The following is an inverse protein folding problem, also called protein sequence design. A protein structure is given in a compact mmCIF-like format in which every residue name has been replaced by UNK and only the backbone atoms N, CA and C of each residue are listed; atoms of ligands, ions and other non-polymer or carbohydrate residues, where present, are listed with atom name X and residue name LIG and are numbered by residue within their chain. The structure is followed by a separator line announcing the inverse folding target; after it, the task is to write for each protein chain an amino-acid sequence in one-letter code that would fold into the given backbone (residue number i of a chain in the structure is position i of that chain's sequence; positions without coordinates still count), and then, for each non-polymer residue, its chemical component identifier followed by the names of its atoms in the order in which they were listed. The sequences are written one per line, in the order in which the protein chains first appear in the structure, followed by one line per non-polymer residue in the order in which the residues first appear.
data_IF_021977354667
#
_entry.id   IF_021977354667
#
_cell.length_a   1.000
_cell.length_b   1.000
_cell.length_c   1.000
_cell.angle_alpha   90.00
_cell.angle_beta   90.00
_cell.angle_gamma   90.00
#
_symmetry.space_group_name_H-M   'P 1'
#
loop_
_entity.id
_entity.type
_entity.pdbx_description
1 polymer ?
#
# COMPACT_ATOMS: atom_id res chain seq x y z
N UNK A 1 33.63 -52.81 7.30
CA UNK A 1 33.71 -51.60 7.68
C UNK A 1 33.38 -50.80 7.38
N UNK A 2 32.91 -49.87 8.34
CA UNK A 2 32.20 -48.25 7.78
C UNK A 2 32.96 -47.38 7.45
N UNK A 3 32.70 -47.06 5.83
CA UNK A 3 33.39 -46.56 4.76
C UNK A 3 33.20 -44.60 5.11
N UNK A 4 33.92 -43.82 5.82
CA UNK A 4 34.38 -42.38 6.21
C UNK A 4 33.81 -42.34 5.08
N UNK A 5 32.75 -40.97 4.39
CA UNK A 5 32.33 -40.55 2.98
C UNK A 5 33.68 -39.34 2.74
N UNK A 6 34.06 -39.85 1.49
CA UNK A 6 35.44 -38.27 1.29
C UNK A 6 34.70 -36.67 1.12
N UNK A 7 33.36 -37.27 0.74
CA UNK A 7 32.73 -35.63 0.72
C UNK A 7 32.92 -34.93 2.61
N UNK A 8 32.50 -36.22 3.55
CA UNK A 8 32.34 -35.73 4.51
C UNK A 8 34.15 -34.45 5.45
N UNK A 9 35.01 -35.06 5.13
CA UNK A 9 36.40 -34.48 5.05
C UNK A 9 37.11 -33.33 4.14
N UNK A 10 36.29 -33.45 3.06
CA UNK A 10 36.29 -31.99 2.47
C UNK A 10 35.50 -30.93 2.80
N UNK A 11 34.02 -31.55 3.24
CA UNK A 11 33.28 -30.30 4.40
C UNK A 11 34.10 -29.64 5.02
N UNK A 12 34.72 -30.65 6.22
CA UNK A 12 34.72 -30.60 7.27
C UNK A 12 36.52 -29.41 7.01
N UNK A 13 37.52 -30.09 6.17
CA UNK A 13 38.19 -28.98 5.48
C UNK A 13 38.01 -27.62 5.47
N UNK A 14 36.92 -27.39 4.65
CA UNK A 14 36.66 -26.20 4.15
C UNK A 14 36.19 -25.65 5.80
N UNK A 15 35.33 -26.04 6.48
CA UNK A 15 34.91 -25.35 7.69
C UNK A 15 36.02 -24.85 8.57
N UNK A 16 36.78 -25.76 8.44
CA UNK A 16 38.01 -24.90 9.43
C UNK A 16 39.06 -24.15 8.58
N UNK A 17 39.35 -24.02 6.90
CA UNK A 17 39.74 -22.86 6.61
C UNK A 17 39.70 -21.78 6.47
N UNK A 18 37.64 -21.99 6.13
CA UNK A 18 37.59 -20.62 6.58
C UNK A 18 37.33 -19.93 7.47
N UNK A 19 36.92 -20.74 8.88
CA UNK A 19 37.25 -20.09 10.49
C UNK A 19 38.39 -19.87 10.63
N UNK A 20 39.54 -20.61 10.60
CA UNK A 20 40.97 -20.12 10.51
C UNK A 20 41.19 -18.55 9.77
N UNK A 21 41.02 -18.54 9.01
CA UNK A 21 41.23 -17.12 8.42
C UNK A 21 40.00 -16.23 8.58
N UNK A 22 38.89 -16.17 8.74
CA UNK A 22 38.03 -15.56 9.74
C UNK A 22 38.53 -14.78 11.57
N UNK A 23 38.85 -16.27 12.45
CA UNK A 23 39.28 -15.98 13.62
C UNK A 23 40.83 -14.96 14.17
N UNK A 24 41.56 -15.71 12.55
CA UNK A 24 42.67 -15.16 12.48
C UNK A 24 42.85 -13.10 12.29
N UNK A 25 41.85 -12.83 12.23
CA UNK A 25 41.08 -11.31 11.63
C UNK A 25 40.43 -10.76 12.80
N UNK A 26 40.50 -11.82 14.12
CA UNK A 26 39.65 -11.47 14.76
C UNK A 26 37.97 -11.48 14.82
N UNK A 27 37.25 -12.27 13.72
CA UNK A 27 36.16 -12.23 13.66
C UNK A 27 35.38 -13.67 14.65
N UNK A 28 34.19 -13.30 15.11
CA UNK A 28 33.95 -14.57 15.89
C UNK A 28 32.94 -15.51 15.19
N UNK A 29 32.91 -16.90 15.24
CA UNK A 29 32.95 -17.90 14.62
C UNK A 29 32.16 -19.13 15.24
N UNK A 30 31.29 -19.42 14.78
CA UNK A 30 30.10 -20.09 15.71
C UNK A 30 29.72 -21.51 14.86
N UNK A 31 30.27 -22.89 14.94
CA UNK A 31 29.54 -23.55 13.81
C UNK A 31 28.16 -23.79 14.39
N UNK A 32 27.50 -24.15 13.41
CA UNK A 32 25.81 -24.94 13.60
C UNK A 32 26.10 -26.70 13.93
N UNK A 33 25.93 -26.98 14.57
CA UNK A 33 25.72 -28.76 14.91
C UNK A 33 24.99 -29.43 13.75
N UNK A 34 25.27 -30.05 12.81
CA UNK A 34 24.58 -30.81 11.82
C UNK A 34 23.36 -31.89 12.17
N UNK A 35 23.10 -31.48 13.10
CA UNK A 35 21.62 -32.12 13.21
C UNK A 35 20.27 -31.29 13.32
N UNK A 36 20.67 -29.83 13.40
CA UNK A 36 20.05 -28.38 12.72
C UNK A 36 20.11 -27.92 11.98
N UNK A 37 21.10 -28.73 10.85
CA UNK A 37 21.50 -28.08 9.48
C UNK A 37 20.08 -27.81 8.51
N UNK A 38 19.28 -26.73 8.58
CA UNK A 38 19.18 -25.75 7.37
C UNK A 38 20.17 -25.31 6.10
N UNK A 39 20.74 -25.69 5.84
CA UNK A 39 21.91 -25.18 4.58
C UNK A 39 22.29 -23.92 5.52
N UNK A 40 23.32 -24.47 6.83
CA UNK A 40 24.05 -23.15 7.28
C UNK A 40 24.94 -24.09 7.96
N UNK A 41 26.18 -23.60 8.13
CA UNK A 41 27.39 -24.13 8.28
C UNK A 41 27.83 -23.40 9.48
N UNK A 42 28.10 -22.30 9.34
CA UNK A 42 28.52 -21.18 10.68
C UNK A 42 27.71 -20.06 10.76
N UNK A 43 27.80 -19.79 12.02
CA UNK A 43 27.27 -18.23 12.29
C UNK A 43 28.99 -17.23 12.35
N UNK A 44 28.50 -16.33 11.81
CA UNK A 44 29.93 -15.64 12.13
C UNK A 44 29.42 -14.21 12.44
N UNK A 45 30.35 -13.31 13.56
CA UNK A 45 29.47 -12.26 13.75
C UNK A 45 31.25 -11.57 13.76
N UNK A 46 30.65 -10.61 12.63
CA UNK A 46 32.12 -9.33 12.59
C UNK A 46 32.18 -8.06 13.93
N UNK A 47 33.81 -8.01 14.03
CA UNK A 47 34.29 -7.51 15.00
C UNK A 47 34.96 -5.96 14.68
N UNK A 48 35.36 -5.13 14.93
CA UNK A 48 35.43 -3.79 14.75
C UNK A 48 36.21 -2.92 16.12
N UNK A 49 37.64 -2.89 15.88
CA UNK A 49 38.43 -2.36 16.62
C UNK A 49 38.80 -3.26 18.52
N UNK A 50 38.39 -4.91 18.11
CA UNK A 50 38.21 -5.59 19.17
C UNK A 50 36.69 -5.17 19.89
N UNK A 51 35.69 -4.62 19.33
CA UNK A 51 34.29 -4.69 19.93
C UNK A 51 33.80 -5.69 18.86
N UNK A 52 32.19 -5.93 19.16
CA UNK A 52 31.03 -6.37 18.51
C UNK A 52 30.18 -5.52 18.19
N UNK A 53 30.40 -5.66 16.53
CA UNK A 53 29.29 -4.56 16.20
C UNK A 53 28.35 -5.13 15.64
N UNK A 54 27.84 -6.35 16.34
CA UNK A 54 26.46 -6.91 15.95
C UNK A 54 25.87 -7.31 14.61
N UNK A 55 27.08 -7.15 13.78
CA UNK A 55 27.18 -7.53 12.64
C UNK A 55 27.31 -9.18 12.03
N UNK A 56 25.72 -10.21 12.39
CA UNK A 56 26.16 -11.20 12.36
C UNK A 56 25.40 -11.86 10.63
N UNK A 57 26.18 -12.59 10.47
CA UNK A 57 26.09 -13.46 8.46
C UNK A 57 25.60 -15.27 9.51
N UNK A 58 25.40 -15.93 8.06
CA UNK A 58 24.81 -16.86 8.32
C UNK A 58 25.92 -17.67 6.72
N UNK A 59 26.45 -18.59 7.15
CA UNK A 59 27.40 -18.78 5.94
C UNK A 59 27.16 -20.72 5.41
N UNK A 60 26.71 -20.75 4.46
CA UNK A 60 26.85 -22.17 3.88
C UNK A 60 28.20 -22.68 3.20
N UNK A 61 28.68 -23.37 3.96
CA UNK A 61 30.14 -23.96 3.32
C UNK A 61 30.32 -25.30 2.64
N UNK A 62 31.02 -25.25 1.38
CA UNK A 62 30.88 -25.95 0.71
C UNK A 62 32.59 -26.80 0.08
N UNK A 63 32.84 -27.68 0.37
CA UNK A 63 34.23 -27.90 0.03
C UNK A 63 34.82 -29.17 -0.84
N UNK A 64 35.43 -29.01 -1.87
CA UNK A 64 35.80 -30.23 -2.42
C UNK A 64 35.62 -30.20 -3.95
N UNK A 65 36.73 -30.63 -4.87
CA UNK A 65 36.38 -30.95 -6.28
C UNK A 65 35.02 -30.47 -6.99
N UNK A 66 33.92 -31.36 -6.51
CA UNK A 66 32.63 -31.16 -7.13
C UNK A 66 31.62 -29.70 -7.18
N UNK A 67 32.23 -28.94 -6.65
CA UNK A 67 31.66 -27.77 -6.46
C UNK A 67 32.08 -26.71 -8.20
N UNK A 68 33.15 -26.99 -8.09
CA UNK A 68 33.93 -26.53 -9.86
C UNK A 68 33.32 -26.40 -10.68
N UNK A 69 33.10 -25.50 -11.33
CA UNK A 69 32.47 -25.39 -12.73
C UNK A 69 33.51 -24.71 -14.01
N UNK A 70 33.06 -24.53 -15.59
CA UNK A 70 34.19 -24.21 -16.28
C UNK A 70 35.03 -22.79 -15.48
N UNK A 71 34.42 -22.30 -15.17
CA UNK A 71 34.14 -20.12 -15.29
C UNK A 71 34.17 -20.15 -13.91
N UNK A 72 34.57 -21.10 -12.44
CA UNK A 72 34.03 -20.56 -11.18
C UNK A 72 34.00 -22.26 -10.46
N UNK A 73 33.00 -21.55 -9.68
CA UNK A 73 32.21 -22.31 -8.23
C UNK A 73 30.62 -22.22 -8.19
N UNK A 74 29.88 -23.30 -8.02
CA UNK A 74 28.38 -23.61 -7.93
C UNK A 74 28.21 -23.84 -6.82
N UNK A 75 26.97 -23.29 -6.02
CA UNK A 75 26.22 -24.15 -4.46
C UNK A 75 24.98 -24.61 -5.32
N UNK A 76 24.46 -25.55 -4.96
CA UNK A 76 23.16 -25.58 -5.55
C UNK A 76 22.09 -25.13 -4.00
N UNK A 77 20.93 -24.54 -4.47
CA UNK A 77 20.26 -23.75 -3.80
C UNK A 77 19.12 -24.52 -2.75
N UNK A 78 18.92 -25.67 -3.64
CA UNK A 78 17.58 -27.04 -3.08
C UNK A 78 16.34 -26.45 -2.68
N UNK A 79 16.14 -26.86 -1.30
CA UNK A 79 14.56 -26.80 -0.90
C UNK A 79 14.95 -24.95 0.22
N UNK A 80 16.15 -24.68 -0.20
CA UNK A 80 16.62 -23.61 0.81
C UNK A 80 16.35 -22.09 0.37
N UNK A 81 15.95 -22.37 -0.48
CA UNK A 81 15.67 -20.89 -1.54
C UNK A 81 15.07 -19.73 -0.96
N UNK A 82 13.69 -19.78 -0.58
CA UNK A 82 13.24 -18.95 0.48
C UNK A 82 13.83 -18.56 1.84
N UNK A 83 14.26 -19.75 2.57
CA UNK A 83 15.23 -19.34 3.75
C UNK A 83 16.16 -18.17 3.52
N UNK A 84 16.77 -18.73 2.50
CA UNK A 84 18.19 -17.99 2.48
C UNK A 84 17.80 -16.72 1.27
N UNK A 85 16.78 -16.46 0.90
CA UNK A 85 16.57 -15.51 0.13
C UNK A 85 15.96 -13.88 1.50
N UNK A 86 14.71 -15.06 2.08
CA UNK A 86 13.74 -14.27 3.09
C UNK A 86 14.13 -13.84 4.75
N UNK A 87 15.09 -14.55 5.05
CA UNK A 87 15.62 -15.34 6.28
C UNK A 87 15.56 -14.07 7.49
N UNK A 88 15.96 -13.79 8.31
CA UNK A 88 16.44 -12.09 9.57
C UNK A 88 17.99 -12.09 9.06
N UNK A 89 18.72 -12.94 9.14
CA UNK A 89 20.29 -12.97 8.97
C UNK A 89 20.49 -13.25 7.16
N UNK A 90 21.24 -12.73 6.49
CA UNK A 90 21.57 -13.20 4.94
C UNK A 90 22.70 -14.45 5.11
N UNK A 91 22.49 -15.06 4.25
CA UNK A 91 23.29 -16.14 4.16
C UNK A 91 24.12 -15.96 2.86
N UNK A 92 25.87 -15.99 2.81
CA UNK A 92 27.06 -16.23 2.32
C UNK A 92 27.02 -17.64 1.88
N UNK A 93 27.60 -17.83 0.68
CA UNK A 93 27.99 -19.03 0.29
C UNK A 93 29.21 -18.97 -0.01
N UNK A 94 30.43 -19.78 0.88
CA UNK A 94 31.77 -19.96 0.34
C UNK A 94 31.98 -21.33 -0.02
N UNK A 95 33.09 -21.48 -1.27
CA UNK A 95 34.16 -22.90 -1.57
C UNK A 95 35.39 -22.83 -0.87
N UNK A 96 35.48 -23.96 -0.31
CA UNK A 96 36.57 -24.13 0.02
C UNK A 96 37.05 -25.09 -1.51
N UNK A 97 38.13 -24.43 -2.09
CA UNK A 97 39.06 -25.41 -3.56
C UNK A 97 40.32 -26.16 -2.78
N UNK A 98 39.87 -27.67 -2.70
CA UNK A 98 41.79 -28.62 -2.21
C UNK A 98 42.62 -28.55 -3.38
N UNK A 99 42.89 -28.05 -4.20
CA UNK A 99 43.79 -28.14 -5.17
C UNK A 99 44.44 -27.00 -5.34
N UNK A 100 43.56 -25.43 -4.99
CA UNK A 100 44.32 -24.11 -4.44
C UNK A 100 44.63 -23.79 -3.24
N UNK A 101 43.90 -24.61 -2.30
CA UNK A 101 43.81 -24.10 -1.19
C UNK A 101 42.69 -23.08 -0.88
N UNK A 102 42.08 -22.49 -1.89
CA UNK A 102 41.49 -20.92 -2.10
C UNK A 102 40.07 -20.76 -1.37
N UNK A 103 39.57 -19.82 -1.01
CA UNK A 103 38.00 -19.56 -0.28
C UNK A 103 37.34 -19.19 -1.15
N UNK A 104 36.28 -18.92 -2.13
CA UNK A 104 35.77 -18.07 -3.09
C UNK A 104 34.68 -18.04 -2.27
N UNK A 105 33.84 -16.83 -2.53
CA UNK A 105 32.62 -16.31 -1.61
C UNK A 105 31.39 -15.64 -2.34
N UNK A 106 30.26 -15.71 -2.02
CA UNK A 106 29.26 -14.95 -2.81
C UNK A 106 28.04 -14.79 -1.87
N UNK A 107 27.39 -13.30 -1.77
CA UNK A 107 26.29 -12.89 -1.13
C UNK A 107 24.58 -13.66 -1.87
N UNK A 108 24.77 -15.15 -1.62
CA UNK A 108 23.74 -15.86 -1.70
C UNK A 108 21.98 -14.92 -1.32
N UNK A 109 22.05 -14.63 -0.85
CA UNK A 109 20.58 -13.76 -0.22
C UNK A 109 20.50 -12.47 -1.51
N UNK A 110 21.56 -11.92 -1.75
CA UNK A 110 22.01 -11.19 -2.40
C UNK A 110 21.16 -11.44 -4.08
N UNK A 111 22.09 -12.57 -4.53
CA UNK A 111 21.56 -13.26 -5.64
C UNK A 111 19.75 -13.63 -6.11
N UNK A 112 19.61 -14.23 -5.02
CA UNK A 112 18.48 -14.83 -5.05
C UNK A 112 17.12 -13.69 -4.84
N UNK A 113 17.77 -12.67 -4.19
CA UNK A 113 16.70 -11.35 -4.53
C UNK A 113 16.86 -10.56 -5.45
N UNK A 114 18.02 -10.76 -5.83
CA UNK A 114 17.92 -10.13 -7.53
C UNK A 114 17.15 -10.72 -8.34
N UNK A 115 17.63 -12.22 -8.89
CA UNK A 115 16.96 -13.05 -9.61
C UNK A 115 15.34 -13.09 -9.51
N UNK A 116 14.99 -13.19 -8.41
CA UNK A 116 13.57 -12.55 -7.94
C UNK A 116 12.66 -11.44 -8.51
N UNK A 117 13.39 -10.20 -8.33
CA UNK A 117 13.13 -9.00 -8.89
C UNK A 117 12.98 -9.08 -10.16
N UNK A 118 13.64 -9.67 -10.79
CA UNK A 118 13.74 -10.37 -12.27
C UNK A 118 12.69 -11.32 -13.12
N UNK A 119 12.07 -11.62 -11.68
CA UNK A 119 11.03 -12.76 -12.17
C UNK A 119 11.63 -14.16 -12.20
N UNK A 120 13.19 -14.67 -12.17
CA UNK A 120 14.02 -15.70 -12.32
C UNK A 120 13.95 -16.53 -10.99
N UNK A 121 14.23 -17.84 -11.14
CA UNK A 121 14.01 -18.78 -9.96
C UNK A 121 15.48 -19.22 -10.13
N UNK A 122 16.63 -19.25 -9.10
CA UNK A 122 17.80 -19.59 -9.61
C UNK A 122 17.85 -20.94 -9.05
N UNK A 123 18.17 -21.89 -9.86
CA UNK A 123 19.01 -23.03 -9.06
C UNK A 123 19.69 -23.83 -8.16
N UNK A 124 21.17 -22.28 -8.60
CA UNK A 124 22.32 -22.56 -8.57
C UNK A 124 22.86 -21.27 -8.26
N UNK A 125 23.54 -20.79 -7.29
CA UNK A 125 24.16 -19.82 -6.78
C UNK A 125 25.67 -19.55 -7.34
N UNK A 126 26.21 -19.34 -8.21
CA UNK A 126 27.23 -19.32 -9.38
C UNK A 126 28.38 -18.02 -7.71
N UNK A 127 29.43 -18.63 -8.05
CA UNK A 127 30.69 -17.66 -7.45
C UNK A 127 31.85 -17.31 -8.42
N UNK A 128 32.16 -16.66 -8.86
CA UNK A 128 33.07 -16.17 -9.62
C UNK A 128 34.44 -16.11 -9.06
N UNK A 129 35.31 -16.91 -9.68
CA UNK A 129 36.59 -17.33 -9.41
C UNK A 129 37.65 -16.22 -9.10
N UNK A 130 37.02 -14.45 -9.25
CA UNK A 130 37.71 -13.59 -8.79
C UNK A 130 37.42 -13.39 -7.66
N UNK A 131 36.12 -13.52 -6.62
CA UNK A 131 36.11 -13.57 -5.60
C UNK A 131 36.63 -14.26 -4.31
N UNK A 132 38.10 -14.08 -4.44
CA UNK A 132 38.55 -15.31 -3.79
C UNK A 132 38.91 -14.25 -2.23
N UNK A 133 38.68 -15.06 -0.91
CA UNK A 133 38.16 -14.83 0.19
C UNK A 133 39.84 -15.08 0.74
N UNK A 134 40.56 -14.36 0.94
CA UNK A 134 42.07 -14.47 1.78
C UNK A 134 42.95 -13.56 2.44
N UNK A 135 43.88 -13.13 3.23
CA UNK A 135 44.50 -12.58 4.15
C UNK A 135 44.08 -10.84 3.65
N UNK A 136 44.46 -10.96 2.29
CA UNK A 136 44.45 -9.24 1.60
C UNK A 136 43.21 -9.00 0.93
N UNK A 137 42.18 -9.67 1.17
CA UNK A 137 40.52 -9.35 0.13
C UNK A 137 39.55 -9.22 1.83
N UNK A 138 40.35 -9.98 2.67
CA UNK A 138 39.15 -10.01 4.14
C UNK A 138 38.97 -8.62 4.68
N UNK A 139 39.31 -7.25 4.37
CA UNK A 139 39.00 -6.39 4.74
C UNK A 139 37.84 -5.91 4.11
N UNK A 140 38.02 -5.79 2.63
CA UNK A 140 37.00 -5.73 1.16
C UNK A 140 35.81 -6.13 1.92
N UNK A 141 36.10 -7.92 1.85
CA UNK A 141 34.77 -8.90 1.97
C UNK A 141 33.75 -8.44 3.09
N UNK A 142 34.65 -8.13 4.49
CA UNK A 142 33.80 -7.64 5.38
C UNK A 142 33.69 -6.52 5.46
N UNK A 143 33.85 -5.37 4.46
CA UNK A 143 32.96 -4.10 4.50
C UNK A 143 32.00 -3.80 3.45
N UNK A 144 32.45 -4.71 2.23
CA UNK A 144 31.08 -5.30 1.52
C UNK A 144 29.37 -6.04 1.97
N UNK A 145 29.99 -7.05 3.12
CA UNK A 145 29.29 -7.64 3.56
C UNK A 145 28.58 -6.39 4.46
N UNK A 146 29.21 -5.99 5.22
CA UNK A 146 28.81 -5.10 6.34
C UNK A 146 28.11 -4.10 5.73
N UNK A 147 28.05 -3.51 4.45
CA UNK A 147 27.86 -2.44 3.94
C UNK A 147 26.02 -2.95 3.48
N UNK A 148 26.54 -4.21 2.99
CA UNK A 148 24.75 -5.09 2.59
C UNK A 148 24.13 -5.06 3.54
N UNK A 149 24.51 -5.57 4.62
CA UNK A 149 23.92 -5.66 6.20
C UNK A 149 23.07 -4.69 6.60
N UNK A 150 23.82 -3.26 6.18
CA UNK A 150 23.45 -2.16 6.40
C UNK A 150 22.03 -1.66 5.90
N UNK A 151 22.14 -2.13 4.80
CA UNK A 151 20.81 -1.90 3.75
C UNK A 151 19.98 -2.89 4.29
N UNK A 152 20.25 -4.50 4.82
CA UNK A 152 19.44 -5.45 5.20
C UNK A 152 18.20 -5.02 6.06
N UNK A 153 19.07 -4.50 7.20
CA UNK A 153 19.26 -4.21 8.67
C UNK A 153 17.83 -2.94 8.54
N UNK A 154 18.58 -1.83 7.95
CA UNK A 154 18.02 -0.48 7.44
C UNK A 154 16.54 -0.69 7.29
N UNK A 155 16.20 -1.57 6.25
CA UNK A 155 15.26 -1.58 5.45
C UNK A 155 13.93 -2.23 6.12
N UNK A 156 14.55 -2.84 7.35
CA UNK A 156 13.50 -3.29 8.24
C UNK A 156 13.27 -2.41 9.93
N UNK A 157 14.30 -2.31 10.02
CA UNK A 157 14.25 -1.07 11.11
C UNK A 157 13.64 -0.37 11.02
N UNK A 158 13.73 0.39 9.82
CA UNK A 158 13.01 1.52 9.28
C UNK A 158 11.41 1.16 9.32
N UNK A 159 11.23 -0.15 8.54
CA UNK A 159 9.91 -0.34 8.41
C UNK A 159 9.14 -0.56 9.96
N UNK A 160 10.23 -1.08 10.99
CA UNK A 160 9.39 -1.27 12.46
C UNK A 160 9.24 -0.11 12.87
N UNK A 161 10.61 1.00 12.81
CA UNK A 161 9.81 2.41 13.57
C UNK A 161 8.50 3.30 12.67
N UNK A 162 8.61 3.11 11.65
CA UNK A 162 7.70 3.83 10.68
C UNK A 162 6.41 3.19 10.69
N UNK A 163 6.36 2.06 11.10
CA UNK A 163 5.03 0.98 11.32
C UNK A 163 4.39 1.54 13.12
N UNK A 164 5.46 1.59 13.62
CA UNK A 164 5.34 2.17 15.14
C UNK A 164 4.82 3.62 15.07
N UNK A 165 5.75 4.24 14.68
CA UNK A 165 5.34 5.72 14.57
C UNK A 165 3.88 6.23 13.77
N UNK A 166 3.27 5.41 12.74
CA UNK A 166 1.99 5.62 11.60
C UNK A 166 0.99 4.14 12.58
N UNK A 167 1.52 3.90 13.32
CA UNK A 167 0.48 3.33 13.79
C UNK A 167 0.09 1.85 13.24
N UNK A 168 0.50 1.41 12.60
CA UNK A 168 0.52 0.28 11.53
C UNK A 168 1.85 -0.96 11.57
N UNK A 169 1.06 -2.08 11.41
CA UNK A 169 1.80 -3.43 11.49
C UNK A 169 2.09 -3.69 9.44
N UNK A 170 3.49 -3.89 9.21
CA UNK A 170 3.50 -3.81 7.31
C UNK A 170 4.53 -5.33 7.89
N UNK A 171 3.44 -6.19 6.70
CA UNK A 171 3.73 -7.46 6.28
C UNK A 171 5.39 -7.67 5.98
N UNK A 172 5.85 -8.79 5.96
CA UNK A 172 7.19 -9.60 5.46
C UNK A 172 7.35 -9.21 3.82
N UNK A 173 6.04 -9.40 3.13
CA UNK A 173 6.06 -9.20 1.81
C UNK A 173 5.84 -7.51 1.14
N UNK A 174 5.51 -7.09 2.30
CA UNK A 174 4.60 -5.73 2.27
C UNK A 174 5.53 -4.69 1.52
N UNK A 175 5.78 -4.27 0.01
CA UNK A 175 6.29 -2.96 -0.57
C UNK A 175 6.40 -1.37 0.23
N UNK A 176 7.53 -1.28 1.23
CA UNK A 176 7.03 -0.14 2.15
C UNK A 176 8.51 1.07 1.08
N UNK A 177 7.88 1.91 1.02
CA UNK A 177 8.76 3.07 0.82
C UNK A 177 8.37 4.21 1.92
N UNK A 178 9.94 4.96 1.89
CA UNK A 178 9.49 5.98 2.89
C UNK A 178 10.15 7.56 1.79
N UNK A 179 9.22 8.76 2.53
CA UNK A 179 9.97 9.69 1.98
C UNK A 179 10.06 10.99 3.02
N UNK A 180 10.99 11.82 3.05
CA UNK A 180 10.74 12.79 3.83
C UNK A 180 10.90 13.80 3.04
N UNK A 181 9.92 14.85 3.23
CA UNK A 181 9.47 16.29 2.26
C UNK A 181 10.48 17.03 2.61
N UNK A 182 10.77 18.30 2.37
CA UNK A 182 11.34 19.37 2.25
C UNK A 182 10.97 20.14 3.68
N UNK A 183 9.34 20.27 3.91
CA UNK A 183 9.41 20.57 5.29
C UNK A 183 9.27 19.34 6.49
N UNK A 184 10.20 18.22 6.28
CA UNK A 184 10.49 17.27 6.96
C UNK A 184 9.00 16.57 7.30
N UNK A 185 8.50 16.64 6.80
CA UNK A 185 7.40 15.51 6.67
C UNK A 185 7.42 14.11 6.35
N UNK A 186 6.98 13.28 7.18
CA UNK A 186 7.23 11.90 6.94
C UNK A 186 6.03 11.20 6.07
N UNK A 187 5.89 10.40 4.65
CA UNK A 187 5.56 9.83 3.85
C UNK A 187 6.36 8.35 3.56
N UNK A 188 4.83 7.33 3.89
CA UNK A 188 5.08 5.91 3.86
C UNK A 188 3.91 5.33 2.12
N UNK A 189 5.15 5.02 1.72
CA UNK A 189 3.86 4.55 0.53
C UNK A 189 4.30 2.95 0.86
N UNK A 190 2.93 2.18 1.40
CA UNK A 190 2.64 0.95 1.26
C UNK A 190 1.43 -0.41 0.45
N UNK A 191 2.50 -1.14 -0.43
CA UNK A 191 1.00 -1.84 -0.76
C UNK A 191 1.28 -3.64 -0.68
N UNK A 192 0.56 -3.96 0.06
CA UNK A 192 0.19 -5.34 0.18
C UNK A 192 0.60 -6.24 -1.09
N UNK A 193 0.79 -7.24 -0.93
CA UNK A 193 0.89 -7.55 -2.27
C UNK A 193 -0.48 -8.93 -2.59
N UNK A 194 -0.96 -8.38 -3.86
CA UNK A 194 -2.20 -8.80 -4.59
C UNK A 194 -3.24 -8.17 -4.28
N UNK A 195 -2.82 -6.87 -3.40
CA UNK A 195 -4.17 -5.96 -3.41
C UNK A 195 -3.89 -4.60 -4.47
N UNK A 196 -5.67 -4.50 -5.12
CA UNK A 196 -5.58 -4.05 -5.98
C UNK A 196 -5.19 -2.59 -5.74
N UNK A 197 -5.01 -1.90 -5.09
CA UNK A 197 -4.87 -0.64 -4.22
C UNK A 197 -3.69 -0.54 -3.38
N UNK A 198 -2.95 0.51 -3.10
CA UNK A 198 -2.23 1.08 -2.21
C UNK A 198 -2.67 1.92 -1.15
N UNK A 199 -2.20 2.50 -0.26
CA UNK A 199 -1.84 3.00 1.01
C UNK A 199 -1.30 4.11 1.46
N UNK A 200 -1.22 5.38 1.04
CA UNK A 200 -0.40 6.15 1.50
C UNK A 200 -0.72 6.55 3.07
N UNK A 201 0.35 6.68 4.13
CA UNK A 201 0.76 7.06 5.28
C UNK A 201 1.28 8.49 5.52
N UNK A 202 0.46 9.77 5.83
CA UNK A 202 1.52 10.86 5.89
C UNK A 202 1.28 11.43 7.00
N UNK A 203 2.65 12.59 7.72
CA UNK A 203 2.47 12.73 9.26
C UNK A 203 1.57 13.73 9.43
N UNK A 204 1.45 14.92 8.09
CA UNK A 204 0.45 15.91 8.20
C UNK A 204 -0.62 15.24 8.23
N UNK A 205 -1.33 14.13 8.23
CA UNK A 205 -2.49 13.30 8.04
C UNK A 205 -2.89 13.24 9.32
N UNK A 206 -2.08 12.82 10.08
CA UNK A 206 -1.96 12.25 11.45
C UNK A 206 -1.94 10.88 11.20
N UNK A 207 -1.30 10.31 9.86
CA UNK A 207 -0.72 8.60 9.73
C UNK A 207 -2.19 8.29 9.14
N UNK A 208 -3.41 9.03 8.99
CA UNK A 208 -4.68 8.39 8.97
C UNK A 208 -4.47 7.90 7.10
N UNK A 209 -5.10 6.39 7.48
CA UNK A 209 -4.38 5.77 6.12
C UNK A 209 -5.29 6.17 4.64
N UNK A 210 -4.67 6.51 3.29
CA UNK A 210 -5.33 7.07 2.34
C UNK A 210 -5.20 5.20 1.72
N UNK A 211 -6.25 5.37 0.86
CA UNK A 211 -5.97 3.88 0.24
C UNK A 211 -6.37 4.87 -0.92
N UNK A 212 -5.77 4.00 -2.11
CA UNK A 212 -5.89 4.67 -3.30
C UNK A 212 -4.98 3.60 -5.16
N UNK A 213 -5.98 3.62 -5.59
CA UNK A 213 -5.09 3.07 -6.46
C UNK A 213 -4.42 3.87 -7.96
N UNK A 214 -3.84 3.69 -8.89
CA UNK A 214 -3.60 4.55 -9.75
C UNK A 214 -4.88 5.67 -10.24
N UNK A 215 -5.73 5.42 -10.78
CA UNK A 215 -6.80 5.97 -11.08
C UNK A 215 -6.66 7.36 -9.74
N UNK A 216 -6.30 7.13 -8.60
CA UNK A 216 -6.66 8.31 -7.75
C UNK A 216 -5.52 9.35 -8.14
N UNK A 217 -4.08 9.16 -8.60
CA UNK A 217 -3.21 9.91 -8.93
C UNK A 217 -2.99 10.24 -10.00
N UNK A 218 -2.90 11.86 -9.64
CA UNK A 218 -2.77 13.13 -10.66
C UNK A 218 -1.31 13.86 -11.01
N UNK A 219 -0.25 13.16 -11.93
CA UNK A 219 0.55 14.04 -11.30
C UNK A 219 0.75 15.51 -11.47
N UNK A 220 0.26 15.44 -12.90
CA UNK A 220 0.21 16.96 -13.36
C UNK A 220 -0.47 17.64 -12.69
N UNK A 221 -1.45 17.96 -11.56
CA UNK A 221 -2.31 18.31 -10.55
C UNK A 221 -3.92 17.70 -11.57
N UNK A 222 -4.91 17.70 -10.79
CA UNK A 222 -6.07 17.51 -11.26
C UNK A 222 -6.49 18.58 -12.26
N UNK A 223 -6.97 18.33 -14.09
CA UNK A 223 -7.50 19.18 -14.43
C UNK A 223 -8.55 19.75 -14.16
N UNK A 224 -8.77 20.93 -13.56
CA UNK A 224 -9.81 21.21 -13.26
C UNK A 224 -10.07 21.26 -12.01
N UNK A 225 -8.56 20.98 -10.77
CA UNK A 225 -8.77 21.71 -9.30
C UNK A 225 -7.44 23.02 -8.77
N UNK A 226 -6.60 22.03 -9.04
CA UNK A 226 -5.14 22.75 -8.94
C UNK A 226 -4.17 22.51 -9.79
N UNK A 227 -4.88 22.95 -11.41
CA UNK A 227 -4.03 22.55 -12.14
C UNK A 227 -2.20 22.88 -12.13
N UNK A 228 -1.44 21.94 -12.11
CA UNK A 228 -0.54 22.09 -11.63
C UNK A 228 -0.10 21.93 -10.14
N UNK A 229 -0.98 21.40 -9.29
CA UNK A 229 -0.09 20.85 -8.23
C UNK A 229 -0.95 19.23 -8.02
N UNK A 230 0.01 18.31 -7.64
CA UNK A 230 -0.20 17.06 -7.78
C UNK A 230 -0.90 16.78 -6.66
N UNK A 231 -1.83 15.40 -6.49
CA UNK A 231 -2.31 15.11 -5.93
C UNK A 231 -2.48 13.70 -6.00
N UNK A 232 -3.32 13.39 -4.65
CA UNK A 232 -3.58 11.42 -4.69
C UNK A 232 -4.69 11.91 -3.57
N UNK A 233 -6.38 10.83 -4.30
CA UNK A 233 -7.10 10.76 -3.44
C UNK A 233 -7.88 11.94 -3.07
N UNK A 234 -7.90 12.62 -1.18
CA UNK A 234 -8.01 14.46 -1.00
C UNK A 234 -6.58 14.93 -0.65
N UNK A 235 -5.77 13.99 -0.94
CA UNK A 235 -4.48 15.04 -0.26
C UNK A 235 -3.61 15.67 -1.15
N UNK A 236 -3.28 16.74 -1.12
CA UNK A 236 -2.36 17.61 -2.30
C UNK A 236 -0.79 17.25 -1.71
N UNK A 237 -0.53 16.79 -3.17
CA UNK A 237 0.97 16.60 -2.84
C UNK A 237 2.06 17.86 -3.74
N UNK A 238 3.05 17.84 -2.82
CA UNK A 238 4.06 19.00 -3.90
C UNK A 238 5.15 17.82 -4.84
N UNK A 239 5.92 18.62 -5.34
CA UNK A 239 7.01 18.40 -7.00
C UNK A 239 7.18 16.75 -6.40
N UNK A 240 8.15 17.26 -5.50
CA UNK A 240 8.90 16.06 -4.99
C UNK A 240 8.39 14.45 -4.62
N UNK A 241 7.40 14.89 -3.50
CA UNK A 241 6.39 13.91 -3.08
C UNK A 241 5.57 12.99 -4.39
N UNK A 242 5.30 14.42 -5.25
CA UNK A 242 4.50 13.68 -6.59
C UNK A 242 5.30 12.67 -7.36
N UNK A 243 6.60 13.28 -7.53
CA UNK A 243 7.55 12.05 -8.34
C UNK A 243 8.43 10.55 -7.78
N UNK A 244 7.92 10.99 -6.52
CA UNK A 244 8.22 9.91 -5.77
C UNK A 244 7.01 9.01 -5.35
N UNK A 245 5.89 9.26 -5.27
CA UNK A 245 4.46 8.40 -5.35
C UNK A 245 4.69 7.78 -6.53
N UNK A 246 4.81 8.25 -7.57
CA UNK A 246 5.12 8.12 -9.23
C UNK A 246 5.80 6.85 -9.33
N UNK A 247 7.14 6.98 -8.75
CA UNK A 247 7.48 5.86 -8.67
C UNK A 247 7.76 5.01 -8.21
N UNK A 248 6.65 4.99 -6.98
CA UNK A 248 6.44 4.09 -6.26
C UNK A 248 5.71 3.11 -6.69
N UNK A 249 4.33 3.70 -7.38
CA UNK A 249 3.35 2.89 -7.96
C UNK A 249 3.89 2.35 -9.31
N UNK A 250 4.74 3.00 -9.94
CA UNK A 250 5.57 1.64 -10.96
C UNK A 250 6.19 0.67 -10.68
N UNK A 251 7.07 0.98 -9.27
CA UNK A 251 8.03 0.13 -8.89
C UNK A 251 6.95 -1.09 -8.10
N UNK A 252 5.76 -0.63 -7.88
CA UNK A 252 5.11 -1.63 -7.21
C UNK A 252 4.06 -2.24 -8.13
N UNK A 253 3.82 -1.94 -9.16
CA UNK A 253 2.75 -2.71 -10.25
C UNK A 253 2.27 -4.32 -10.60
N UNK A 254 3.67 -4.57 -10.16
CA UNK A 254 3.87 -6.24 -10.10
C UNK A 254 3.23 -6.83 -9.15
N UNK A 255 3.25 -6.27 -7.85
CA UNK A 255 2.56 -6.14 -6.64
C UNK A 255 1.01 -6.69 -6.61
N UNK A 256 0.74 -6.14 -7.43
CA UNK A 256 -0.81 -6.30 -7.21
C UNK A 256 -1.50 -7.35 -7.98
N UNK A 257 -0.60 -8.08 -8.42
CA UNK A 257 -0.92 -9.13 -9.34
C UNK A 257 -0.40 -10.44 -8.21
N UNK A 258 -1.67 -11.23 -7.63
CA UNK A 258 -1.01 -12.04 -6.89
C UNK A 258 -0.38 -13.50 -7.39
N UNK A 259 0.53 -13.79 -6.64
CA UNK A 259 1.44 -14.82 -6.75
C UNK A 259 0.88 -16.27 -7.15
N UNK A 260 1.23 -16.79 -8.15
CA UNK A 260 0.67 -17.82 -8.43
C UNK A 260 1.43 -19.30 -7.23
N UNK A 261 0.62 -19.67 -6.02
CA UNK A 261 0.80 -20.45 -5.40
C UNK A 261 0.46 -19.85 -3.57
N UNK A 262 0.60 -18.41 -3.77
CA UNK A 262 0.35 -17.80 -2.46
C UNK A 262 -1.55 -18.39 -1.72
N UNK A 263 -1.26 -18.11 -0.82
CA UNK A 263 -2.87 -17.98 -0.05
C UNK A 263 -3.58 -17.12 -0.46
N UNK A 264 -4.96 -17.65 -0.49
CA UNK A 264 -5.98 -16.40 -1.02
C UNK A 264 -5.95 -15.38 -0.25
N UNK A 265 -5.97 -14.05 -0.44
CA UNK A 265 -6.41 -12.79 0.14
C UNK A 265 -7.82 -12.64 0.84
N UNK A 266 -7.30 -12.28 2.37
CA UNK A 266 -8.59 -11.69 2.76
C UNK A 266 -9.21 -10.39 2.60
N UNK A 267 -9.95 -10.26 2.31
CA UNK A 267 -10.77 -8.87 2.27
C UNK A 267 -10.25 -7.94 3.71
N UNK A 268 -9.21 -6.56 3.09
CA UNK A 268 -9.03 -5.47 4.20
C UNK A 268 -10.11 -5.06 4.75
N UNK A 269 -10.37 -5.63 6.36
CA UNK A 269 -11.45 -4.68 6.38
C UNK A 269 -11.18 -3.18 6.97
N UNK A 270 -9.96 -2.85 6.82
CA UNK A 270 -9.75 -1.20 7.79
C UNK A 270 -10.07 -0.42 6.54
N UNK A 271 -9.52 -1.08 5.36
CA UNK A 271 -9.59 -0.52 3.78
C UNK A 271 -11.11 -0.18 3.93
N UNK A 272 -12.08 -1.38 3.82
CA UNK A 272 -13.19 -1.23 4.15
C UNK A 272 -14.15 -0.06 4.44
N UNK A 273 -13.44 -0.03 5.63
CA UNK A 273 -14.80 0.63 6.37
C UNK A 273 -14.01 2.02 6.41
N UNK A 274 -12.92 2.33 6.33
CA UNK A 274 -12.02 3.90 5.89
C UNK A 274 -12.89 4.05 4.69
N UNK A 275 -13.06 3.27 3.38
CA UNK A 275 -14.06 3.58 2.25
C UNK A 275 -15.59 3.39 2.91
N UNK A 276 -16.03 2.88 3.33
CA UNK A 276 -17.33 3.10 3.95
C UNK A 276 -17.73 4.43 4.72
N UNK A 277 -17.03 4.83 5.43
CA UNK A 277 -16.80 6.08 6.29
C UNK A 277 -16.66 7.58 5.05
N UNK A 278 -15.62 7.12 4.36
CA UNK A 278 -15.49 8.17 3.73
C UNK A 278 -16.70 8.54 2.87
N UNK A 279 -17.36 7.38 2.08
CA UNK A 279 -18.64 7.26 1.17
C UNK A 279 -20.02 8.22 1.99
N UNK A 280 -20.10 7.24 3.58
CA UNK A 280 -20.85 8.31 4.17
C UNK A 280 -20.75 9.44 4.51
N UNK A 281 -19.64 10.17 4.84
CA UNK A 281 -19.22 11.57 5.40
C UNK A 281 -19.63 12.03 3.65
N UNK A 282 -19.11 11.98 2.76
CA UNK A 282 -19.25 12.60 1.11
C UNK A 282 -21.17 12.72 1.00
N UNK A 283 -21.79 11.44 1.24
CA UNK A 283 -23.02 11.10 1.06
C UNK A 283 -24.22 12.15 2.29
N UNK A 284 -23.20 12.34 3.27
CA UNK A 284 -24.31 13.29 4.36
C UNK A 284 -23.88 14.71 4.35
N UNK A 285 -22.71 14.97 3.49
CA UNK A 285 -22.49 16.61 3.01
C UNK A 285 -23.22 16.91 1.97
N UNK A 286 -23.41 15.99 0.64
CA UNK A 286 -24.44 16.30 -0.48
C UNK A 286 -25.42 16.22 -0.32
N UNK A 287 -26.09 15.39 0.88
CA UNK A 287 -27.54 15.05 1.27
C UNK A 287 -27.93 15.25 2.28
N UNK A 288 -27.62 16.25 3.29
CA UNK A 288 -28.33 16.74 4.62
C UNK A 288 -29.42 15.83 5.12
N UNK A 289 -31.03 15.60 4.49
CA UNK A 289 -31.98 15.04 4.96
C UNK A 289 -31.57 13.24 4.10
N UNK A 290 -30.56 12.76 4.05
CA UNK A 290 -30.17 11.51 3.98
C UNK A 290 -30.61 10.60 4.81
N UNK A 291 -30.19 11.16 6.18
CA UNK A 291 -30.25 10.39 7.70
C UNK A 291 -31.86 10.08 7.94
N UNK A 292 -32.45 11.47 7.73
CA UNK A 292 -33.56 11.36 8.06
C UNK A 292 -34.98 10.63 7.31
N UNK A 293 -34.46 10.91 6.60
CA UNK A 293 -35.36 9.83 4.92
C UNK A 293 -35.06 8.11 5.53
N UNK A 294 -34.02 7.97 5.84
CA UNK A 294 -33.36 6.44 6.12
C UNK A 294 -33.70 6.27 7.34
N UNK A 295 -33.77 6.78 9.03
CA UNK A 295 -34.75 6.67 9.95
C UNK A 295 -35.90 6.39 10.03
N UNK A 296 -36.85 7.38 8.73
CA UNK A 296 -38.53 7.05 8.67
C UNK A 296 -38.02 5.64 8.11
N UNK A 297 -37.72 5.35 7.10
CA UNK A 297 -37.56 3.91 6.38
C UNK A 297 -37.66 2.88 7.46
N UNK A 298 -36.66 2.79 7.92
CA UNK A 298 -36.31 1.65 9.14
C UNK A 298 -37.60 2.11 9.82
N UNK A 299 -38.09 2.49 10.32
CA UNK A 299 -39.31 3.01 11.14
C UNK A 299 -40.55 2.42 10.35
N UNK A 300 -41.03 2.44 9.46
CA UNK A 300 -41.94 2.62 8.95
C UNK A 300 -41.69 0.92 8.12
N UNK A 301 -40.46 0.13 7.88
CA UNK A 301 -40.13 -1.30 7.05
C UNK A 301 -40.50 -2.16 8.38
N UNK A 302 -41.55 -2.76 8.25
CA UNK A 302 -41.87 -4.03 9.17
C UNK A 302 -41.25 -5.19 8.29
N UNK A 303 -40.72 -5.25 7.24
CA UNK A 303 -39.23 -5.97 6.72
C UNK A 303 -38.09 -6.30 7.18
N UNK A 304 -38.11 -4.90 8.11
CA UNK A 304 -36.44 -4.91 8.30
C UNK A 304 -36.16 -6.00 9.16
N UNK A 305 -34.84 -6.49 9.36
CA UNK A 305 -34.37 -7.27 10.11
C UNK A 305 -34.43 -7.36 11.03
N UNK A 306 -34.76 -8.47 12.21
CA UNK A 306 -34.78 -8.26 13.43
C UNK A 306 -33.79 -8.10 13.76
N UNK A 307 -32.28 -8.74 13.67
CA UNK A 307 -30.97 -8.31 14.15
C UNK A 307 -30.76 -6.66 14.20
N UNK A 308 -31.15 -6.18 13.01
CA UNK A 308 -30.69 -4.54 13.02
C UNK A 308 -31.70 -3.88 14.01
N UNK A 309 -32.72 -4.33 13.86
CA UNK A 309 -33.87 -3.38 14.76
C UNK A 309 -33.03 -3.11 16.75
N UNK A 310 -32.79 -4.28 16.87
CA UNK A 310 -32.42 -5.12 18.30
C UNK A 310 -30.97 -3.83 18.32
N UNK A 311 -29.93 -4.27 17.43
CA UNK A 311 -29.07 -3.27 17.29
C UNK A 311 -28.86 -1.89 17.41
N UNK A 312 -29.93 -1.33 16.46
CA UNK A 312 -30.47 0.08 16.21
C UNK A 312 -30.79 0.51 17.71
N UNK A 313 -31.63 -0.28 18.19
CA UNK A 313 -32.63 -0.44 19.57
C UNK A 313 -31.65 -0.22 21.05
N UNK A 314 -30.52 -0.52 21.08
CA UNK A 314 -29.29 -0.79 21.63
C UNK A 314 -28.49 0.19 21.63
N UNK A 315 -28.31 0.75 20.43
CA UNK A 315 -27.68 2.38 20.03
C UNK A 315 -28.26 3.36 20.37
N UNK A 316 -29.12 3.28 20.01
CA UNK A 316 -30.30 4.45 20.35
C UNK A 316 -30.57 4.67 22.13
N UNK A 317 -30.31 3.73 23.17
CA UNK A 317 -30.53 3.91 23.93
C UNK A 317 -29.36 4.78 25.26
N UNK A 318 -28.33 4.82 23.85
CA UNK A 318 -27.58 6.26 24.29
C UNK A 318 -27.48 7.25 23.72
N UNK A 319 -28.27 8.07 25.14
CA UNK A 319 -28.85 9.38 24.22
C UNK A 319 -27.47 10.61 24.01
N UNK A 320 -26.33 10.54 23.95
CA UNK A 320 -25.80 10.93 23.83
C UNK A 320 -24.89 10.80 22.34
N UNK A 321 -25.13 9.38 21.76
CA UNK A 321 -24.95 8.64 20.74
C UNK A 321 -26.02 9.17 19.51
N UNK A 322 -27.39 9.14 20.29
CA UNK A 322 -28.56 9.53 19.33
C UNK A 322 -28.50 11.18 18.84
N UNK A 323 -28.21 12.06 19.92
CA UNK A 323 -28.26 13.20 19.87
C UNK A 323 -27.04 13.54 19.34
N UNK A 324 -25.97 13.00 18.78
CA UNK A 324 -24.73 13.54 18.21
C UNK A 324 -25.22 12.71 16.76
N UNK A 325 -25.91 11.97 16.35
CA UNK A 325 -25.97 10.97 15.23
C UNK A 325 -26.45 12.16 14.51
N UNK A 326 -27.74 12.53 15.45
CA UNK A 326 -29.00 13.74 14.32
C UNK A 326 -28.36 15.37 14.19
N UNK A 327 -27.17 15.54 15.06
CA UNK A 327 -26.53 16.87 15.07
C UNK A 327 -25.06 17.42 14.87
N UNK A 328 -24.29 16.23 14.90
CA UNK A 328 -23.05 16.26 14.99
C UNK A 328 -22.58 16.34 13.35
N UNK A 329 -21.43 16.87 13.01
CA UNK A 329 -20.53 16.38 11.84
C UNK A 329 -19.86 15.33 11.75
N UNK A 330 -19.76 14.29 10.47
CA UNK A 330 -19.35 12.64 10.91
C UNK A 330 -18.36 12.89 11.25
N UNK A 331 -17.31 13.74 11.15
CA UNK A 331 -15.71 13.96 11.40
C UNK A 331 -15.44 14.19 13.28
N UNK A 332 -16.89 14.62 13.95
CA UNK A 332 -16.88 15.19 15.18
C UNK A 332 -17.35 14.05 16.11
N UNK A 333 -18.03 13.41 15.57
CA UNK A 333 -19.25 12.51 16.20
C UNK A 333 -18.45 11.42 16.21
N UNK A 334 -18.49 10.62 17.78
CA UNK A 334 -18.38 9.38 18.41
C UNK A 334 -18.48 8.21 17.73
N UNK A 335 -17.43 7.08 18.14
CA UNK A 335 -17.62 6.16 17.31
C UNK A 335 -19.02 5.09 17.19
N UNK A 336 -19.84 5.29 18.62
CA UNK A 336 -21.15 4.92 18.38
C UNK A 336 -22.01 5.72 17.67
N UNK A 337 -21.85 7.16 17.25
CA UNK A 337 -22.96 7.58 16.70
C UNK A 337 -22.84 7.61 15.25
N UNK A 338 -21.20 7.50 14.70
CA UNK A 338 -21.08 6.94 13.72
C UNK A 338 -21.33 5.61 13.19
N UNK A 339 -21.29 4.82 13.77
CA UNK A 339 -21.84 3.33 14.05
C UNK A 339 -23.73 3.47 13.97
N UNK A 340 -24.37 3.97 14.46
CA UNK A 340 -25.49 4.36 13.98
C UNK A 340 -25.93 4.41 13.11
N UNK A 341 -25.35 6.12 12.74
CA UNK A 341 -25.92 6.61 11.57
C UNK A 341 -25.35 5.64 10.29
N UNK A 342 -23.99 4.54 10.12
CA UNK A 342 -23.92 3.77 9.16
C UNK A 342 -24.83 2.74 9.12
N UNK A 343 -25.34 1.86 10.44
CA UNK A 343 -26.71 1.15 10.10
C UNK A 343 -28.29 1.52 9.74
N UNK A 344 -28.21 3.27 9.83
CA UNK A 344 -29.41 3.44 9.72
C UNK A 344 -29.32 4.45 7.73
N UNK A 345 -27.76 4.75 7.26
CA UNK A 345 -28.05 4.67 5.53
C UNK A 345 -27.55 3.43 4.96
N UNK A 346 -26.28 2.84 5.26
CA UNK A 346 -26.09 1.51 4.39
C UNK A 346 -26.78 0.32 4.81
N UNK A 347 -27.46 -0.17 3.59
CA UNK A 347 -28.40 -1.68 3.88
C UNK A 347 -26.95 -2.76 3.67
N UNK A 348 -26.29 -2.98 2.62
CA UNK A 348 -25.57 -3.63 2.98
C UNK A 348 -23.77 -3.27 2.44
N UNK A 349 -22.93 -3.78 1.96
CA UNK A 349 -21.91 -3.50 1.77
C UNK A 349 -21.09 -4.49 1.04
N UNK A 350 -21.47 -4.62 -0.56
CA UNK A 350 -20.82 -6.14 -1.48
C UNK A 350 -19.12 -6.20 -1.63
N UNK A 351 -18.69 -7.41 -0.91
CA UNK A 351 -17.04 -7.33 -1.04
C UNK A 351 -16.67 -7.73 -2.64
N UNK A 352 -16.06 -7.18 -3.38
CA UNK A 352 -15.39 -8.09 -4.43
C UNK A 352 -14.44 -8.75 -4.19
N UNK A 353 -13.27 -8.82 -5.10
CA UNK A 353 -12.33 -9.46 -5.03
C UNK A 353 -10.87 -8.69 -4.62
N UNK A 354 -10.36 -9.21 -3.71
CA UNK A 354 -9.09 -8.33 -3.40
C UNK A 354 -7.83 -7.27 -4.27
N UNK A 355 -7.95 -8.20 -5.05
CA UNK A 355 -7.02 -7.56 -6.34
C UNK A 355 -7.82 -6.55 -7.04
N UNK A 356 -9.49 -6.24 -7.04
CA UNK A 356 -9.62 -5.54 -7.49
C UNK A 356 -8.83 -3.86 -7.10
N UNK A 357 -9.38 -3.09 -8.07
CA UNK A 357 -9.18 -1.38 -7.70
C UNK A 357 -9.84 -1.20 -6.87
N UNK A 358 -9.52 -0.08 -5.64
CA UNK A 358 -10.37 -0.28 -4.40
C UNK A 358 -11.84 0.20 -4.46
N UNK A 359 -12.03 1.39 -5.66
CA UNK A 359 -13.42 1.17 -5.77
C UNK A 359 -14.32 0.26 -6.65
N UNK A 360 -13.72 -0.72 -7.30
CA UNK A 360 -14.17 -1.81 -7.59
C UNK A 360 -14.45 -2.53 -6.44
N UNK A 361 -13.88 -2.88 -5.68
CA UNK A 361 -13.39 -3.89 -4.67
C UNK A 361 -14.75 -3.79 -3.68
N UNK A 362 -15.47 -2.64 -3.05
CA UNK A 362 -15.73 -2.37 -2.11
C UNK A 362 -17.55 -1.04 -2.68
N UNK A 363 -18.42 -1.96 -2.79
CA UNK A 363 -19.87 -1.57 -3.39
C UNK A 363 -20.59 -1.09 -2.11
N UNK A 364 -21.28 0.37 -1.56
CA UNK A 364 -22.16 0.74 -0.67
C UNK A 364 -23.94 0.01 -1.60
N UNK A 365 -24.19 -0.32 -0.84
CA UNK A 365 -25.79 -0.38 -1.18
C UNK A 365 -26.70 0.27 -0.01
N UNK A 366 -27.27 1.37 -0.29
CA UNK A 366 -28.10 2.06 0.44
C UNK A 366 -29.58 1.96 0.93
N UNK A 367 -29.93 1.95 1.95
CA UNK A 367 -30.64 1.75 2.66
C UNK A 367 -32.03 2.59 1.44
N UNK A 368 -31.59 3.98 1.53
CA UNK A 368 -32.78 4.54 0.75
C UNK A 368 -32.16 5.03 -0.49
N UNK A 369 -32.14 3.87 -1.46
CA UNK A 369 -31.78 3.94 -2.64
C UNK A 369 -32.22 5.66 -3.19
N UNK A 370 -31.86 6.42 -4.17
CA UNK A 370 -32.14 7.27 -5.34
C UNK A 370 -32.95 7.05 -6.10
N UNK A 371 -34.29 7.47 -5.82
CA UNK A 371 -35.40 6.95 -7.32
C UNK A 371 -34.42 7.18 -8.74
N UNK A 372 -34.28 5.94 -9.32
CA UNK A 372 -33.46 5.90 -10.65
C UNK A 372 -34.16 6.18 -11.60
N UNK A 373 -35.90 6.22 -11.51
CA UNK A 373 -36.62 6.37 -12.05
C UNK A 373 -37.43 7.44 -13.21
N UNK A 374 -36.45 8.31 -13.24
CA UNK A 374 -37.29 9.77 -13.85
C UNK A 374 -36.06 10.64 -14.82
N UNK A 375 -34.82 10.09 -14.77
CA UNK A 375 -33.44 11.05 -15.47
C UNK A 375 -32.67 10.17 -16.21
N UNK A 376 -33.14 10.42 -17.52
CA UNK A 376 -32.08 9.74 -18.45
C UNK A 376 -30.74 10.25 -18.59
N UNK A 377 -29.81 9.49 -17.91
CA UNK A 377 -28.41 9.72 -17.67
C UNK A 377 -27.35 9.45 -18.83
N UNK A 378 -26.38 10.39 -19.42
CA UNK A 378 -25.64 9.60 -20.47
C UNK A 378 -25.47 10.25 -22.05
N UNK A 379 -26.44 11.33 -21.96
CA UNK A 379 -25.91 12.48 -22.91
C UNK A 379 -25.31 13.88 -22.78
N UNK A 380 -24.11 13.62 -22.30
CA UNK A 380 -23.76 15.50 -22.34
C UNK A 380 -23.93 16.27 -23.14
N UNK A 381 -25.13 16.92 -22.82
CA UNK A 381 -24.99 17.90 -23.30
C UNK A 381 -24.62 19.24 -23.47
N UNK A 382 -23.25 19.41 -23.53
CA UNK A 382 -22.69 20.62 -23.66
C UNK A 382 -21.54 20.26 -22.20
N UNK A 383 -21.00 21.11 -21.79
CA UNK A 383 -19.82 21.21 -20.91
C UNK A 383 -19.92 22.08 -19.68
N UNK A 384 -19.53 22.17 -18.72
CA UNK A 384 -19.78 23.39 -17.04
C UNK A 384 -19.08 24.55 -17.90
N UNK A 385 -19.34 26.00 -18.15
CA UNK A 385 -18.35 27.04 -18.28
C UNK A 385 -17.34 27.35 -17.34
N UNK A 386 -16.36 27.48 -17.62
CA UNK A 386 -14.95 27.57 -16.83
C UNK A 386 -14.82 29.30 -16.62
N UNK A 387 -15.89 30.12 -17.53
CA UNK A 387 -15.62 31.41 -17.07
C UNK A 387 -16.10 32.23 -15.75
N UNK A 388 -15.32 32.76 -15.26
CA UNK A 388 -14.82 33.93 -13.94
C UNK A 388 -15.19 34.87 -14.03
N UNK A 389 -16.37 35.58 -13.31
CA UNK A 389 -16.66 36.91 -13.48
C UNK A 389 -16.99 37.12 -11.63
N UNK A 390 -16.92 38.37 -11.35
CA UNK A 390 -16.46 38.91 -10.45
C UNK A 390 -17.93 38.33 -9.14
N UNK A 391 -19.08 38.40 -9.60
CA UNK A 391 -20.10 37.30 -8.81
C UNK A 391 -20.30 35.76 -9.05
N UNK A 392 -18.66 35.25 -9.40
CA UNK A 392 -19.18 33.98 -9.70
C UNK A 392 -17.80 32.68 -9.25
N UNK A 393 -18.20 31.47 -8.12
CA UNK A 393 -16.95 31.44 -7.71
C UNK A 393 -16.68 29.88 -8.10
N UNK A 394 -15.78 29.47 -8.05
CA UNK A 394 -15.53 27.92 -8.99
C UNK A 394 -15.64 26.67 -7.77
N UNK A 395 -16.67 26.06 -8.27
CA UNK A 395 -16.93 25.08 -7.17
C UNK A 395 -16.26 23.64 -7.94
N UNK A 396 -16.79 22.21 -7.51
CA UNK A 396 -16.55 20.87 -7.63
C UNK A 396 -17.94 20.14 -8.16
N UNK A 397 -17.88 19.49 -8.35
CA UNK A 397 -19.32 18.38 -9.10
C UNK A 397 -19.82 17.88 -7.56
N UNK A 398 -18.95 17.62 -6.53
CA UNK A 398 -19.06 17.16 -5.32
C UNK A 398 -19.36 18.55 -4.40
N UNK A 399 -18.90 19.24 -4.75
CA UNK A 399 -19.52 20.40 -4.14
C UNK A 399 -21.07 21.57 -4.79
N UNK A 400 -21.27 20.66 -5.40
CA UNK A 400 -22.89 21.73 -5.65
C UNK A 400 -23.76 20.89 -5.04
N UNK A 401 -24.36 21.99 -4.19
CA UNK A 401 -25.80 22.09 -3.71
C UNK A 401 -26.79 22.05 -4.51
N UNK A 402 -28.27 21.89 -4.16
CA UNK A 402 -29.20 21.88 -4.66
C UNK A 402 -29.35 23.40 -3.84
N UNK A 403 -29.88 23.82 -5.16
CA UNK A 403 -30.15 25.22 -5.12
C UNK A 403 -28.83 26.30 -5.85
N UNK A 404 -27.92 25.62 -5.82
CA UNK A 404 -26.75 26.23 -6.56
C UNK A 404 -27.16 26.66 -7.98
N UNK A 405 -26.68 28.16 -8.21
CA UNK A 405 -26.95 28.55 -9.46
C UNK A 405 -25.50 28.41 -10.40
N UNK A 406 -25.27 27.35 -11.08
CA UNK A 406 -24.23 26.63 -11.73
C UNK A 406 -24.09 27.28 -13.47
N UNK A 407 -22.83 27.56 -14.10
CA UNK A 407 -23.11 27.95 -15.41
C UNK A 407 -22.85 27.41 -16.36
N UNK A 408 -23.36 26.62 -17.59
CA UNK A 408 -23.37 25.86 -18.57
C UNK A 408 -23.04 26.03 -20.21
N UNK A 409 -22.26 25.54 -20.83
CA UNK A 409 -21.94 25.76 -22.33
C UNK A 409 -22.63 25.10 -23.22
N UNK A 410 -23.63 25.62 -23.63
CA UNK A 410 -24.47 24.48 -24.56
C UNK A 410 -23.78 23.82 -25.65
N UNK A 411 -24.03 23.52 -26.79
CA UNK A 411 -23.20 22.30 -27.66
C UNK A 411 -22.55 23.64 -28.40
N UNK A 412 -23.25 24.42 -28.84
CA UNK A 412 -22.98 25.81 -29.39
C UNK A 412 -22.11 27.17 -29.12
N UNK A 413 -21.79 26.54 -27.98
CA UNK A 413 -20.17 27.34 -26.63
C UNK A 413 -21.52 28.27 -26.31
N UNK A 414 -23.12 28.51 -26.45
CA UNK A 414 -23.67 29.72 -25.97
C UNK A 414 -23.67 28.98 -24.01
N UNK A 415 -23.70 30.17 -23.16
CA UNK A 415 -23.46 30.36 -21.55
C UNK A 415 -24.90 30.39 -21.13
N UNK A 416 -25.45 29.12 -20.54
CA UNK A 416 -26.45 29.36 -19.94
C UNK A 416 -26.53 28.83 -18.09
N UNK A 417 -27.34 29.61 -17.13
CA UNK A 417 -27.14 29.52 -16.34
C UNK A 417 -28.39 28.58 -15.93
N UNK A 418 -27.72 27.62 -15.04
CA UNK A 418 -28.83 25.99 -14.08
C UNK A 418 -29.03 26.33 -13.06
N UNK A 419 -29.48 25.57 -12.41
CA UNK A 419 -30.19 25.71 -11.50
C UNK A 419 -29.80 24.17 -11.00
N UNK A 420 -28.90 23.85 -10.10
CA UNK A 420 -28.91 22.27 -9.22
C UNK A 420 -29.79 22.01 -9.01
N UNK A 421 -30.42 21.24 -9.42
CA UNK A 421 -32.10 20.04 -8.49
C UNK A 421 -31.57 19.31 -7.50
N UNK A 422 -30.63 18.48 -8.01
CA UNK A 422 -30.51 17.76 -7.11
C UNK A 422 -28.87 16.94 -7.38
N UNK A 423 -28.11 16.56 -6.21
CA UNK A 423 -26.94 16.14 -6.15
C UNK A 423 -26.21 14.80 -5.26
N UNK A 424 -25.83 13.61 -6.24
CA UNK A 424 -25.52 12.65 -5.25
C UNK A 424 -24.60 11.42 -6.25
N UNK A 425 -24.23 10.47 -4.83
CA UNK A 425 -22.94 9.54 -5.68
C UNK A 425 -23.99 9.00 -6.70
N UNK A 426 -23.56 8.11 -8.02
CA UNK A 426 -23.17 7.67 -9.05
C UNK A 426 -23.42 6.04 -7.80
N UNK A 427 -24.59 5.65 -8.28
CA UNK A 427 -24.31 4.21 -7.96
C UNK A 427 -24.09 3.00 -8.93
N UNK A 428 -24.09 3.55 -10.11
CA UNK A 428 -23.70 2.65 -11.21
C UNK A 428 -22.03 2.97 -11.92
N UNK A 429 -21.84 4.10 -11.06
CA UNK A 429 -20.49 4.42 -11.86
C UNK A 429 -19.60 5.02 -10.10
N UNK A 430 -19.25 4.60 -9.37
CA UNK A 430 -18.26 3.68 -7.98
C UNK A 430 -17.73 5.35 -8.25
N UNK A 431 -17.48 6.20 -7.90
CA UNK A 431 -16.96 7.94 -7.39
C UNK A 431 -16.98 8.53 -8.48
N UNK A 432 -18.13 8.40 -9.07
CA UNK A 432 -18.87 9.61 -9.61
C UNK A 432 -20.35 10.29 -8.64
N UNK A 433 -20.40 11.69 -9.33
CA UNK A 433 -20.98 12.32 -8.41
C UNK A 433 -22.58 12.87 -9.87
N UNK A 434 -23.54 12.32 -9.52
CA UNK A 434 -24.77 12.57 -10.44
C UNK A 434 -25.30 14.36 -10.13
N UNK A 435 -25.65 14.75 -11.30
CA UNK A 435 -26.00 16.09 -10.61
C UNK A 435 -27.39 16.59 -12.40
N UNK A 436 -28.13 16.76 -11.33
CA UNK A 436 -29.74 17.02 -11.84
C UNK A 436 -29.70 18.20 -12.07
N UNK A 437 -30.64 19.09 -12.98
CA UNK A 437 -30.66 20.28 -13.64
C UNK A 437 -32.28 20.93 -13.86
N UNK A 438 -32.32 21.68 -13.07
CA UNK A 438 -33.85 22.77 -13.15
C UNK A 438 -34.64 22.84 -14.48
N UNK A 439 -33.97 22.23 -15.91
CA UNK A 439 -34.68 22.66 -17.28
C UNK A 439 -34.72 21.55 -18.15
N UNK A 440 -34.44 20.02 -17.94
CA UNK A 440 -34.14 18.83 -18.45
C UNK A 440 -34.86 18.27 -17.46
N UNK A 441 -34.86 17.14 -17.82
CA UNK A 441 -35.31 15.39 -17.08
C UNK A 441 -33.75 15.09 -17.44
N UNK A 442 -32.70 15.60 -17.59
CA UNK A 442 -31.32 14.97 -17.88
C UNK A 442 -30.15 15.30 -16.46
N UNK A 443 -29.98 14.32 -15.86
CA UNK A 443 -29.29 14.62 -15.21
C UNK A 443 -27.78 14.36 -16.07
N UNK A 444 -26.66 14.56 -15.50
CA UNK A 444 -25.32 13.88 -15.64
C UNK A 444 -24.81 13.45 -14.90
N UNK A 445 -23.21 12.64 -15.51
CA UNK A 445 -22.38 11.65 -14.27
C UNK A 445 -21.02 12.78 -14.64
N UNK A 446 -20.77 13.16 -13.70
CA UNK A 446 -19.53 14.00 -13.10
C UNK A 446 -18.69 13.26 -12.06
N UNK A 447 -17.60 13.09 -12.57
CA UNK A 447 -16.63 13.01 -12.02
C UNK A 447 -16.30 14.41 -10.50
N UNK A 448 -16.44 13.44 -9.33
CA UNK A 448 -16.99 14.79 -8.12
C UNK A 448 -15.65 15.96 -8.26
N UNK A 449 -14.31 15.80 -9.27
CA UNK A 449 -13.92 16.76 -9.37
C UNK A 449 -14.41 17.47 -10.54
N UNK A 450 -15.24 17.35 -11.25
CA UNK A 450 -15.69 17.94 -12.56
C UNK A 450 -16.02 19.74 -12.42
N UNK A 451 -15.28 20.37 -12.54
CA UNK A 451 -15.61 21.85 -12.26
C UNK A 451 -17.06 22.82 -12.95
N UNK A 452 -17.56 23.36 -11.70
CA UNK A 452 -18.66 23.92 -11.90
C UNK A 452 -18.32 25.72 -11.94
N UNK A 453 -18.86 26.68 -12.51
CA UNK A 453 -19.22 28.07 -12.01
C UNK A 453 -20.14 28.03 -11.64
N UNK A 454 -20.25 28.53 -10.02
CA UNK A 454 -21.30 28.76 -9.39
C UNK A 454 -21.40 30.02 -9.11
N UNK A 455 -22.78 31.11 -9.02
CA UNK A 455 -22.83 32.23 -8.73
C UNK A 455 -23.20 32.23 -7.25
N UNK A 456 -21.83 33.34 -6.62
CA UNK A 456 -21.99 33.46 -5.22
C UNK A 456 -23.14 33.95 -4.89
N UNK A 457 -24.16 33.67 -3.80
CA UNK A 457 -25.06 33.72 -2.98
C UNK A 457 -24.28 35.71 -2.69
N UNK A 458 -25.38 36.26 -2.82
CA UNK A 458 -24.47 37.62 -1.54
C UNK A 458 -24.98 37.14 -0.19
N UNK A 459 -24.21 37.34 0.64
CA UNK A 459 -24.46 37.00 1.85
C UNK A 459 -25.30 38.15 2.43
N UNK A 460 -26.68 37.40 2.92
CA UNK A 460 -27.33 38.53 3.79
C UNK A 460 -26.74 39.08 4.81
N UNK A 461 -26.75 40.44 4.59
CA UNK A 461 -26.38 41.38 5.57
C UNK A 461 -26.76 40.84 6.93
#
# INVERSE_FOLDING_TARGET
MPKVPDARRAGRAAVNALRTLLERHNHIVQEVDGQNDFGEDLHVTFTENGEVAGDLVKIQVKGGRSWRRADGYAVPVGDHGDTWANGNIPVLCVVHDPDTGGLYWVNATKELRSARRDGEVLKTITISPNEQLADNSIVDFVAEVRHYLSLYRGNRVIQAQLGETAGVEFGPSDIVQHHVNVYGEDLIFWQRRGEGFATLLHSDLDWYPQHFGPEHFHPGGRPGLLPRAPGVAQTILNTAEAHWLEACIDAAQWAREPAAGEPPLHTNIDARDNYVARRIEHRLWIEPDALTRAIQKVRTDTTADHELITTLRELESDAEADAEALSTPWREMSEKARRLVTFYLVKEVRVGSPSLPIDEQFRIVWRCPRPTAEYGFGARIGQPSTRRLVNRELVLAFQLRPGDRIFWLSRYGNERGRTVSAVWDSEDTPGAVCVLFDQLMLGDTFWPEERFVRKVSAKTR
#
